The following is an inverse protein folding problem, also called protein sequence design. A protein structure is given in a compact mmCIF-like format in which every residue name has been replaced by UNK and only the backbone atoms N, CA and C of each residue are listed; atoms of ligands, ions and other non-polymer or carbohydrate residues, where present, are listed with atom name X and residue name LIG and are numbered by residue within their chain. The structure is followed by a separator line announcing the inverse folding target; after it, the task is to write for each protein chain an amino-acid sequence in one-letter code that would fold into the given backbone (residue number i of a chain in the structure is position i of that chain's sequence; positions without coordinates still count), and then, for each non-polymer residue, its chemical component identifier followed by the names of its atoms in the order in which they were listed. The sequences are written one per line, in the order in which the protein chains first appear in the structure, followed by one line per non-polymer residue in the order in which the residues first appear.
data_IF_105413214886
#
_entry.id   IF_105413214886
#
_cell.length_a   1.000
_cell.length_b   1.000
_cell.length_c   1.000
_cell.angle_alpha   90.00
_cell.angle_beta   90.00
_cell.angle_gamma   90.00
#
_symmetry.space_group_name_H-M   'P 1'
#
loop_
_entity.id
_entity.type
_entity.pdbx_description
1 polymer ?
#
# COMPACT_ATOMS: atom_id res chain seq x y z
N UNK A 1 19.17 53.64 -0.17
CA UNK A 1 19.97 51.82 -0.41
C UNK A 1 19.15 51.24 0.54
N UNK A 2 18.40 51.71 1.68
CA UNK A 2 18.46 50.71 2.60
C UNK A 2 16.59 50.24 2.32
N UNK A 3 16.23 50.70 1.71
CA UNK A 3 14.53 49.99 1.40
C UNK A 3 15.18 49.31 0.28
N UNK A 4 15.92 49.25 -0.84
CA UNK A 4 16.10 48.47 -1.59
C UNK A 4 16.65 47.04 -1.14
N UNK A 5 17.28 46.84 -0.08
CA UNK A 5 17.88 45.74 0.77
C UNK A 5 16.59 45.07 1.50
N UNK A 6 15.30 45.44 2.24
CA UNK A 6 14.75 44.79 2.66
C UNK A 6 13.40 44.56 1.64
N UNK A 7 13.21 44.99 0.60
CA UNK A 7 12.51 44.43 -0.46
C UNK A 7 12.91 43.23 -1.07
N UNK A 8 14.46 43.15 -1.25
CA UNK A 8 15.50 42.06 -1.54
C UNK A 8 15.11 41.05 -0.28
N UNK A 9 15.34 41.30 0.66
CA UNK A 9 14.74 40.32 2.02
C UNK A 9 13.46 39.24 1.97
N UNK A 10 12.45 40.67 1.96
CA UNK A 10 11.11 40.12 1.86
C UNK A 10 10.94 39.33 0.67
N UNK A 11 11.54 39.46 -0.42
CA UNK A 11 11.47 38.44 -1.85
C UNK A 11 12.25 37.20 -1.83
N UNK A 12 13.00 36.89 -0.58
CA UNK A 12 13.73 35.70 -0.23
C UNK A 12 13.08 34.78 0.68
N UNK A 13 12.67 35.16 1.84
CA UNK A 13 11.47 34.53 2.19
C UNK A 13 10.36 33.59 1.69
N UNK A 14 10.55 34.00 0.26
CA UNK A 14 8.75 33.46 -0.15
C UNK A 14 9.24 32.12 -0.69
N UNK A 15 10.48 31.98 -0.87
CA UNK A 15 10.49 30.69 -1.76
C UNK A 15 11.08 29.31 -0.87
N UNK A 16 11.06 29.69 0.40
CA UNK A 16 11.54 28.60 1.13
C UNK A 16 10.04 27.58 2.10
N UNK A 17 8.96 27.87 1.03
CA UNK A 17 8.27 27.22 1.80
C UNK A 17 7.16 26.33 0.71
N UNK A 18 7.97 25.74 0.06
CA UNK A 18 7.28 24.59 -0.89
C UNK A 18 7.41 23.34 -0.81
N UNK A 19 7.33 22.82 0.30
CA UNK A 19 7.67 21.09 -0.04
C UNK A 19 5.70 20.64 0.59
N UNK A 20 5.24 20.66 -0.24
CA UNK A 20 3.44 20.27 0.45
C UNK A 20 3.71 19.62 0.96
N UNK A 21 2.51 19.14 2.35
CA UNK A 21 2.53 17.77 3.29
C UNK A 21 2.22 16.60 2.62
N UNK A 22 2.95 15.70 2.52
CA UNK A 22 2.19 14.35 1.49
C UNK A 22 0.95 14.12 2.32
N UNK A 23 0.17 13.91 1.84
CA UNK A 23 -1.27 13.86 2.11
C UNK A 23 -1.13 12.08 2.74
N UNK A 24 -1.19 11.64 4.07
CA UNK A 24 -1.56 10.75 4.43
C UNK A 24 -2.96 10.61 4.43
N UNK A 25 -3.63 9.04 3.77
CA UNK A 25 -4.80 8.44 4.83
C UNK A 25 -4.29 7.50 5.82
N UNK A 26 -5.72 7.28 6.69
CA UNK A 26 -5.74 6.07 7.86
C UNK A 26 -6.38 5.31 7.29
N UNK A 27 -5.94 4.04 8.04
CA UNK A 27 -6.46 2.96 7.69
C UNK A 27 -5.83 1.52 8.75
N UNK A 28 -6.75 0.58 8.86
CA UNK A 28 -6.42 -0.13 10.03
C UNK A 28 -6.31 -1.56 9.46
N UNK A 29 -5.06 -2.43 9.82
CA UNK A 29 -5.23 -3.43 9.37
C UNK A 29 -6.02 -5.01 9.58
N UNK A 30 -6.62 -5.32 8.89
CA UNK A 30 -7.21 -6.14 9.48
C UNK A 30 -7.07 -7.79 9.53
N UNK A 31 -6.30 -8.19 8.55
CA UNK A 31 -5.96 -9.58 8.62
C UNK A 31 -4.60 -9.73 7.46
N UNK A 32 -3.79 -11.27 8.00
CA UNK A 32 -2.89 -11.54 6.95
C UNK A 32 -3.75 -12.75 6.45
N UNK A 33 -2.90 -13.02 5.18
CA UNK A 33 -3.45 -13.92 4.57
C UNK A 33 -1.96 -14.69 3.71
N UNK A 34 -1.75 -16.07 3.47
CA UNK A 34 -1.03 -16.46 2.80
C UNK A 34 -1.56 -17.13 1.46
N UNK A 35 -1.41 -16.39 0.08
CA UNK A 35 -2.18 -16.70 -0.80
C UNK A 35 -1.05 -17.27 -1.90
N UNK A 36 -1.87 -17.75 -3.01
CA UNK A 36 -0.92 -18.47 -4.08
C UNK A 36 -0.99 -17.27 -5.03
N UNK A 37 0.64 -17.28 -5.31
CA UNK A 37 0.53 -15.94 -5.93
C UNK A 37 1.76 -15.89 -7.29
N UNK A 38 2.16 -17.49 -7.34
CA UNK A 38 2.92 -17.52 -8.41
C UNK A 38 2.98 -19.26 -8.25
N UNK A 39 4.40 -19.94 -9.18
CA UNK A 39 4.62 -20.95 -9.14
C UNK A 39 5.95 -20.93 -9.06
N UNK A 40 6.71 -22.27 -8.70
CA UNK A 40 8.19 -22.52 -8.76
C UNK A 40 8.08 -23.34 -9.21
N UNK A 41 8.55 -23.46 -10.71
CA UNK A 41 9.53 -24.47 -11.66
C UNK A 41 10.53 -24.85 -10.98
N UNK A 42 10.89 -25.81 -10.17
CA UNK A 42 12.14 -26.50 -9.58
C UNK A 42 12.85 -27.56 -11.06
N UNK A 43 12.60 -26.70 -11.92
CA UNK A 43 13.15 -27.61 -13.35
C UNK A 43 14.61 -27.13 -13.23
N UNK A 44 15.99 -27.67 -12.77
CA UNK A 44 16.80 -27.17 -12.82
C UNK A 44 17.35 -27.67 -14.65
N UNK A 45 17.05 -28.01 -15.40
CA UNK A 45 17.88 -27.24 -16.62
C UNK A 45 17.57 -26.01 -16.96
N UNK A 46 18.76 -25.26 -16.35
CA UNK A 46 18.62 -23.71 -17.83
C UNK A 46 18.60 -24.14 -18.70
N UNK A 47 18.71 -23.07 -19.40
CA UNK A 47 18.72 -23.08 -21.25
C UNK A 47 19.73 -23.58 -21.84
N UNK A 48 20.50 -24.37 -21.48
CA UNK A 48 21.86 -25.71 -22.05
C UNK A 48 21.09 -26.97 -21.99
N UNK A 49 19.83 -26.93 -21.46
CA UNK A 49 19.40 -28.23 -21.27
C UNK A 49 18.72 -29.40 -22.93
N UNK A 50 18.31 -28.39 -23.75
CA UNK A 50 17.45 -28.58 -24.54
C UNK A 50 17.99 -29.67 -25.84
N UNK A 51 19.19 -30.12 -25.94
CA UNK A 51 19.57 -30.81 -26.71
C UNK A 51 19.77 -32.45 -26.80
N UNK A 52 18.87 -33.07 -25.69
CA UNK A 52 19.02 -34.40 -25.65
C UNK A 52 17.61 -34.71 -25.21
N UNK A 53 16.93 -35.17 -26.03
CA UNK A 53 16.47 -36.05 -25.77
C UNK A 53 15.70 -37.32 -25.35
N UNK A 54 15.38 -37.51 -23.78
CA UNK A 54 15.31 -37.97 -22.69
C UNK A 54 13.79 -38.13 -22.39
N UNK A 55 12.73 -38.43 -22.69
CA UNK A 55 11.37 -39.55 -21.93
C UNK A 55 11.55 -38.79 -20.00
N UNK A 56 10.19 -38.29 -20.02
CA UNK A 56 9.90 -38.77 -18.51
C UNK A 56 9.90 -36.65 -17.63
N UNK A 57 9.00 -36.65 -18.49
CA UNK A 57 8.48 -34.68 -17.94
C UNK A 57 7.91 -35.00 -16.31
N UNK A 58 8.73 -35.34 -15.20
CA UNK A 58 8.49 -35.16 -14.06
C UNK A 58 8.20 -33.62 -13.50
N UNK A 59 7.65 -32.57 -14.28
CA UNK A 59 7.82 -30.99 -13.78
C UNK A 59 6.76 -30.91 -12.48
N UNK A 60 7.50 -30.84 -10.95
CA UNK A 60 6.85 -30.93 -10.15
C UNK A 60 6.53 -29.40 -9.75
N UNK A 61 5.48 -28.91 -10.41
CA UNK A 61 5.11 -27.25 -10.22
C UNK A 61 4.98 -26.95 -8.98
N UNK A 62 5.57 -26.08 -8.01
CA UNK A 62 4.65 -26.00 -6.51
C UNK A 62 4.48 -24.39 -6.67
N UNK A 63 3.03 -24.63 -6.17
CA UNK A 63 2.92 -22.92 -6.13
C UNK A 63 3.35 -21.91 -4.90
N UNK A 64 3.26 -21.21 -5.18
CA UNK A 64 4.21 -19.97 -4.22
C UNK A 64 3.40 -19.45 -3.89
N UNK A 65 3.84 -19.44 -2.22
CA UNK A 65 2.82 -19.01 -1.12
C UNK A 65 3.34 -17.66 -1.10
N UNK A 66 2.79 -16.07 -1.12
CA UNK A 66 2.65 -14.58 -0.82
C UNK A 66 1.87 -14.45 0.46
N UNK A 67 2.41 -13.29 1.10
CA UNK A 67 1.74 -12.77 2.31
C UNK A 67 1.05 -11.80 1.66
N UNK A 68 -0.25 -11.43 1.99
CA UNK A 68 -1.16 -10.21 1.59
C UNK A 68 -1.76 -9.77 2.77
N UNK A 69 -2.14 -8.88 3.20
CA UNK A 69 -2.69 -8.37 3.88
C UNK A 69 -3.80 -7.28 3.34
N UNK A 70 -4.82 -7.42 4.52
CA UNK A 70 -5.97 -6.36 4.05
C UNK A 70 -6.08 -4.74 5.00
N UNK A 71 -6.06 -4.27 4.38
CA UNK A 71 -5.80 -2.87 5.14
C UNK A 71 -7.55 -2.07 4.68
N UNK A 72 -8.00 -1.26 5.88
CA UNK A 72 -9.19 -1.03 5.55
C UNK A 72 -8.93 0.32 6.06
N UNK A 73 -9.70 1.51 4.81
CA UNK A 73 -9.71 2.90 5.01
C UNK A 73 -11.32 2.96 5.38
N UNK A 74 -11.54 4.48 5.45
CA UNK A 74 -13.09 4.85 5.35
C UNK A 74 -14.05 4.13 4.09
N UNK A 75 -13.36 4.14 2.89
CA UNK A 75 -14.62 3.61 1.97
C UNK A 75 -13.49 2.55 0.61
N UNK A 76 -12.22 2.28 1.21
CA UNK A 76 -11.92 1.47 0.22
C UNK A 76 -11.21 0.18 1.32
N UNK A 77 -11.61 -0.91 1.04
CA UNK A 77 -10.73 -2.62 1.47
C UNK A 77 -9.71 -2.62 0.47
N UNK A 78 -8.19 -2.33 0.79
CA UNK A 78 -7.21 -2.98 -0.10
C UNK A 78 -6.27 -4.29 0.63
N UNK A 79 -6.00 -4.75 -0.54
CA UNK A 79 -5.69 -6.12 -0.24
C UNK A 79 -3.88 -5.96 -1.04
N UNK A 80 -3.17 -5.92 -0.14
CA UNK A 80 -1.70 -5.30 -0.30
C UNK A 80 -0.55 -6.11 -0.05
N UNK A 81 0.76 -6.20 -0.60
CA UNK A 81 1.76 -7.77 -0.32
C UNK A 81 2.94 -6.24 -0.68
N UNK A 82 3.98 -7.17 0.67
CA UNK A 82 5.38 -6.54 0.46
C UNK A 82 6.00 -6.63 -0.64
N UNK A 83 6.68 -5.21 -1.09
CA UNK A 83 7.40 -5.46 -2.54
C UNK A 83 8.80 -6.04 -2.76
N UNK A 84 9.04 -6.76 -1.20
CA UNK A 84 10.39 -6.60 -1.05
C UNK A 84 9.70 -8.90 -0.12
N UNK A 85 9.88 -9.65 -1.25
CA UNK A 85 9.63 -10.96 -0.30
C UNK A 85 11.10 -11.47 0.47
N UNK A 86 12.05 -10.81 0.20
CA UNK A 86 12.87 -11.83 0.98
C UNK A 86 13.21 -11.32 2.77
N UNK A 87 12.57 -9.86 2.91
CA UNK A 87 12.51 -9.92 4.45
C UNK A 87 11.39 -9.34 4.53
N UNK A 88 10.15 -9.74 4.40
CA UNK A 88 8.95 -9.49 4.73
C UNK A 88 8.75 -8.74 5.91
N UNK A 89 8.54 -7.72 6.85
CA UNK A 89 8.19 -7.25 7.80
C UNK A 89 6.86 -7.72 8.16
N UNK A 90 6.34 -8.66 9.11
CA UNK A 90 5.39 -8.74 9.72
C UNK A 90 4.47 -7.62 10.43
N UNK A 91 3.28 -7.28 10.01
CA UNK A 91 2.60 -6.04 10.68
C UNK A 91 1.40 -6.20 11.12
N UNK A 92 1.74 -6.07 12.55
CA UNK A 92 0.68 -6.16 13.55
C UNK A 92 -0.68 -5.88 13.09
N UNK A 93 -1.25 -6.86 13.19
CA UNK A 93 -3.00 -7.16 12.56
C UNK A 93 -3.84 -6.63 13.75
N UNK A 94 -4.95 -6.01 13.62
CA UNK A 94 -5.46 -4.75 14.54
C UNK A 94 -4.99 -3.63 14.68
N UNK A 95 -4.02 -2.91 14.75
CA UNK A 95 -3.07 -1.59 14.50
C UNK A 95 -3.92 -0.98 13.31
N UNK A 96 -3.29 0.59 13.49
CA UNK A 96 -3.73 1.63 12.67
C UNK A 96 -2.48 1.81 11.71
N UNK A 97 -2.38 2.13 10.61
CA UNK A 97 -1.26 2.60 9.54
C UNK A 97 -1.64 4.13 8.57
N UNK A 98 -1.04 4.47 8.65
CA UNK A 98 -0.58 5.67 7.99
C UNK A 98 -0.83 5.81 6.57
N UNK A 99 -1.33 5.57 5.61
CA UNK A 99 -0.78 5.14 4.10
C UNK A 99 -0.45 6.22 3.64
N UNK A 100 0.10 6.52 2.34
CA UNK A 100 -0.16 7.15 1.07
C UNK A 100 0.60 6.24 -0.13
N UNK A 101 -0.47 6.90 -1.50
CA UNK A 101 -0.21 6.49 -2.63
C UNK A 101 0.86 6.90 -3.26
N UNK A 102 1.73 5.86 -3.74
CA UNK A 102 2.74 6.81 -4.32
C UNK A 102 3.00 6.02 -6.12
N UNK A 103 2.45 6.49 -7.16
CA UNK A 103 2.60 6.09 -8.16
C UNK A 103 1.74 4.84 -8.27
N UNK A 104 2.05 3.33 -8.20
CA UNK A 104 1.56 2.14 -8.75
C UNK A 104 1.85 1.67 -6.91
N UNK A 105 2.06 2.05 -5.95
CA UNK A 105 2.36 1.29 -4.72
C UNK A 105 1.90 2.39 -3.63
N UNK A 106 1.76 1.51 -2.29
CA UNK A 106 1.21 2.35 -1.43
C UNK A 106 2.22 2.13 -0.24
N UNK A 107 2.77 3.59 0.52
CA UNK A 107 3.87 3.75 1.20
C UNK A 107 3.30 3.95 2.85
N UNK A 108 3.00 2.67 3.56
CA UNK A 108 2.52 2.23 4.69
C UNK A 108 3.30 2.32 6.07
N UNK A 109 2.69 3.49 7.02
CA UNK A 109 3.84 3.83 8.01
C UNK A 109 2.51 3.15 9.32
N UNK A 110 3.30 1.95 10.24
CA UNK A 110 2.52 1.46 11.36
C UNK A 110 2.59 2.02 12.30
N UNK A 111 1.79 2.69 13.44
CA UNK A 111 1.61 3.30 14.60
C UNK A 111 2.46 3.09 15.72
N UNK A 112 2.64 1.44 16.15
CA UNK A 112 2.92 0.41 17.03
C UNK A 112 4.08 0.10 16.90
N UNK A 113 3.93 -0.03 15.43
CA UNK A 113 5.99 -0.93 15.15
C UNK A 113 6.72 -0.41 14.67
N UNK A 114 7.21 0.64 13.95
CA UNK A 114 8.01 1.61 13.64
C UNK A 114 7.69 2.93 13.08
N UNK A 115 8.47 4.01 12.89
CA UNK A 115 8.42 5.20 12.32
C UNK A 115 8.53 5.12 10.45
N UNK A 116 9.04 3.47 9.82
CA UNK A 116 9.43 3.58 8.96
C UNK A 116 8.66 3.55 7.59
N UNK A 117 8.42 4.17 6.66
CA UNK A 117 8.01 4.00 5.42
C UNK A 117 8.32 2.81 4.43
N UNK A 118 7.55 1.91 4.37
CA UNK A 118 7.45 0.17 3.88
C UNK A 118 6.10 0.79 2.10
N UNK A 119 7.08 -0.17 1.08
CA UNK A 119 6.28 0.25 0.52
C UNK A 119 6.17 -1.67 -0.02
N UNK A 120 4.43 -1.17 -0.52
CA UNK A 120 3.56 -2.74 -0.84
C UNK A 120 2.88 -2.31 -2.18
N UNK A 121 2.83 -3.25 -2.62
CA UNK A 121 2.21 -2.90 -3.99
C UNK A 121 0.44 -3.20 -3.74
N UNK A 122 -0.19 -3.17 -4.74
CA UNK A 122 -1.94 -3.12 -4.18
C UNK A 122 -2.12 -3.84 -5.24
N UNK A 123 -2.84 -5.41 -4.41
CA UNK A 123 -3.28 -6.17 -5.52
C UNK A 123 -4.98 -6.09 -5.74
N UNK A 124 -5.51 -5.69 -5.06
CA UNK A 124 -6.87 -5.28 -5.52
C UNK A 124 -7.86 -3.93 -4.85
N UNK A 125 -8.54 -3.48 -4.87
CA UNK A 125 -8.95 -2.40 -3.88
C UNK A 125 -10.55 -2.85 -3.98
N UNK A 126 -11.50 -2.42 -3.21
CA UNK A 126 -13.09 -2.84 -2.96
C UNK A 126 -13.44 -2.01 -2.14
N UNK A 127 -14.58 -1.11 -2.56
CA UNK A 127 -15.20 -0.39 -1.93
C UNK A 127 -16.12 -0.99 -0.71
N UNK A 128 -15.94 -0.42 0.02
CA UNK A 128 -16.93 -0.45 1.38
C UNK A 128 -17.93 -0.74 1.21
N UNK A 129 -19.03 -2.00 1.69
CA UNK A 129 -20.35 -1.70 1.83
C UNK A 129 -21.16 -0.85 2.62
N UNK A 130 -20.48 -1.07 4.10
CA UNK A 130 -21.13 -0.13 5.00
C UNK A 130 -20.94 1.41 5.00
N UNK A 131 -20.00 1.85 4.38
CA UNK A 131 -19.75 3.18 3.77
C UNK A 131 -20.79 3.57 3.27
N UNK A 132 -21.58 2.94 2.53
CA UNK A 132 -22.88 4.00 1.36
C UNK A 132 -24.22 4.09 1.93
N UNK A 133 -24.37 3.31 3.66
CA UNK A 133 -25.55 3.37 4.56
C UNK A 133 -25.30 4.85 5.05
N UNK A 134 -23.96 5.41 5.44
CA UNK A 134 -23.78 6.76 6.19
C UNK A 134 -23.90 8.16 5.20
N UNK A 135 -24.27 8.32 3.68
CA UNK A 135 -24.74 9.21 3.22
C UNK A 135 -26.52 9.35 2.82
N UNK A 136 -27.33 8.31 3.16
CA UNK A 136 -28.41 8.11 3.22
C UNK A 136 -29.49 8.80 4.40
N UNK A 137 -28.74 9.31 5.28
CA UNK A 137 -29.51 10.07 6.36
C UNK A 137 -30.16 11.12 5.77
N UNK A 138 -31.58 11.62 5.16
CA UNK A 138 -32.10 12.69 4.76
C UNK A 138 -32.35 13.56 6.17
N UNK A 139 -31.50 14.69 6.65
CA UNK A 139 -31.79 15.56 7.63
C UNK A 139 -32.98 15.70 7.66
N UNK A 140 -34.49 15.08 8.88
CA UNK A 140 -35.61 15.15 8.96
C UNK A 140 -35.29 16.57 9.93
N UNK A 141 -35.31 17.31 9.19
CA UNK A 141 -35.45 18.99 10.28
C UNK A 141 -36.79 19.01 11.38
N UNK A 142 -36.51 18.43 11.77
CA UNK A 142 -37.54 19.03 13.38
C UNK A 142 -38.49 20.75 12.37
N UNK A 143 -39.43 20.40 12.00
CA UNK A 143 -39.84 22.09 11.98
C UNK A 143 -41.64 21.36 13.07
N UNK A 144 -41.64 21.82 14.39
CA UNK A 144 -42.90 21.67 15.15
C UNK A 144 -42.52 23.16 15.06
N UNK A 145 -44.27 23.81 14.07
CA UNK A 145 -44.86 24.98 14.57
C UNK A 145 -46.25 25.10 14.15
#
# INVERSE_FOLDING_TARGET
MRFKLLLTALLLASVAQAKEPKHYQTGRLLQMESVECGYDEKGGKGFTGELLGTDSEHKKTKALLCQEYVLQSDYVIYRIRPKDDKHPVLLPVGEQAQFRMDKDKMVLRVEDLDDKDRQYLVVSMTPREDSKTAESTPSKLNHLQ
#
